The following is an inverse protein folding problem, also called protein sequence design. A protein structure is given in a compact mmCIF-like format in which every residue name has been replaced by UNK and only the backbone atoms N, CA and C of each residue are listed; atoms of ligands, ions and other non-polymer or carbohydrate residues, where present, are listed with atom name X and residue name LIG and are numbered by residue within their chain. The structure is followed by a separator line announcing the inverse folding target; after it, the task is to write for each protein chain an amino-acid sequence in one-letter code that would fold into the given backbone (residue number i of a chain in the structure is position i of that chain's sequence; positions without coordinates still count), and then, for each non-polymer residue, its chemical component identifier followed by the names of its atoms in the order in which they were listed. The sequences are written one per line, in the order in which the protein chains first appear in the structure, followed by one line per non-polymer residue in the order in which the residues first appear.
data_IF_594022958734
#
_entry.id   IF_594022958734
#
_cell.length_a   1.000
_cell.length_b   1.000
_cell.length_c   1.000
_cell.angle_alpha   90.00
_cell.angle_beta   90.00
_cell.angle_gamma   90.00
#
_symmetry.space_group_name_H-M   'P 1'
#
loop_
_entity.id
_entity.type
_entity.pdbx_description
1 polymer ?
#
# COMPACT_ATOMS: atom_id res chain seq x y z
N UNK A 1 60.49 -17.87 -47.83
CA UNK A 1 59.31 -18.75 -47.21
C UNK A 1 59.04 -18.05 -45.49
N UNK A 2 59.54 -17.06 -45.05
CA UNK A 2 58.93 -16.45 -43.94
C UNK A 2 57.88 -15.49 -43.88
N UNK A 3 57.90 -14.98 -44.45
CA UNK A 3 56.45 -13.41 -44.29
C UNK A 3 55.23 -13.92 -44.27
N UNK A 4 54.96 -14.76 -44.61
CA UNK A 4 53.24 -15.53 -45.13
C UNK A 4 53.20 -15.96 -43.30
N UNK A 5 54.29 -16.92 -42.95
CA UNK A 5 54.26 -17.31 -41.41
C UNK A 5 53.48 -15.72 -40.65
N UNK A 6 54.41 -14.80 -40.79
CA UNK A 6 54.32 -13.25 -39.70
C UNK A 6 53.10 -12.90 -39.93
N UNK A 7 52.72 -12.95 -41.36
CA UNK A 7 51.58 -12.20 -41.36
C UNK A 7 50.44 -13.01 -40.92
N UNK A 8 50.38 -14.28 -40.82
CA UNK A 8 49.23 -15.18 -40.37
C UNK A 8 49.49 -15.21 -39.02
N UNK A 9 50.28 -15.14 -38.30
CA UNK A 9 50.46 -14.72 -36.73
C UNK A 9 50.32 -12.91 -36.43
N UNK A 10 50.18 -12.83 -37.33
CA UNK A 10 49.60 -10.78 -36.49
C UNK A 10 48.50 -10.90 -37.26
N UNK A 11 47.96 -11.28 -37.94
CA UNK A 11 46.58 -11.19 -38.27
C UNK A 11 45.57 -12.27 -36.93
N UNK A 12 46.13 -13.20 -36.69
CA UNK A 12 46.04 -14.23 -35.71
C UNK A 12 45.53 -13.38 -34.60
N UNK A 13 47.24 -12.61 -33.98
CA UNK A 13 46.95 -12.02 -33.29
C UNK A 13 45.82 -10.41 -32.88
N UNK A 14 45.68 -10.22 -34.60
CA UNK A 14 45.05 -8.77 -34.48
C UNK A 14 43.35 -9.44 -34.52
N UNK A 15 42.91 -10.37 -34.76
CA UNK A 15 41.86 -11.34 -34.49
C UNK A 15 41.81 -11.40 -33.21
N UNK A 16 42.44 -12.27 -32.50
CA UNK A 16 42.71 -12.79 -31.11
C UNK A 16 42.10 -11.05 -30.43
N UNK A 17 42.95 -9.88 -30.51
CA UNK A 17 42.76 -9.04 -29.66
C UNK A 17 41.16 -8.55 -29.63
N UNK A 18 40.46 -8.37 -31.09
CA UNK A 18 39.10 -8.19 -31.72
C UNK A 18 38.04 -8.69 -30.60
N UNK A 19 38.49 -9.88 -30.86
CA UNK A 19 37.42 -11.29 -30.41
C UNK A 19 37.68 -10.76 -28.53
N UNK A 20 38.59 -10.36 -27.98
CA UNK A 20 39.05 -9.77 -26.50
C UNK A 20 38.21 -8.69 -26.68
N UNK A 21 38.32 -7.68 -27.20
CA UNK A 21 37.84 -6.58 -26.99
C UNK A 21 36.30 -6.51 -27.14
N UNK A 22 35.89 -7.50 -28.29
CA UNK A 22 34.51 -7.47 -28.73
C UNK A 22 33.67 -8.49 -27.32
N UNK A 23 34.35 -9.04 -26.41
CA UNK A 23 34.24 -10.13 -25.57
C UNK A 23 34.40 -8.78 -23.97
N UNK A 24 35.25 -8.09 -23.77
CA UNK A 24 34.85 -6.96 -23.02
C UNK A 24 33.67 -5.77 -22.81
N UNK A 25 33.65 -5.76 -24.42
CA UNK A 25 32.09 -4.57 -24.26
C UNK A 25 31.04 -5.68 -24.39
N UNK A 26 30.43 -6.90 -24.56
CA UNK A 26 29.74 -7.79 -24.25
C UNK A 26 29.06 -7.84 -22.71
N UNK A 27 30.78 -8.14 -21.93
CA UNK A 27 30.67 -8.02 -20.39
C UNK A 27 30.34 -6.84 -19.81
N UNK A 28 30.54 -5.63 -20.46
CA UNK A 28 30.55 -4.39 -19.56
C UNK A 28 29.23 -4.15 -19.91
N UNK A 29 28.84 -4.59 -21.17
CA UNK A 29 26.95 -4.28 -21.91
C UNK A 29 25.68 -4.92 -20.78
N UNK A 30 26.81 -6.21 -20.50
CA UNK A 30 26.05 -7.02 -19.82
C UNK A 30 25.48 -6.23 -18.85
N UNK A 31 26.56 -5.85 -17.67
CA UNK A 31 26.69 -5.76 -16.52
C UNK A 31 25.49 -4.58 -16.59
N UNK A 32 26.11 -3.30 -17.15
CA UNK A 32 25.29 -2.26 -17.63
C UNK A 32 24.21 -2.35 -17.41
N UNK A 33 23.12 -3.51 -18.72
CA UNK A 33 21.90 -3.61 -18.67
C UNK A 33 21.02 -4.03 -17.08
N UNK A 34 22.25 -5.16 -16.11
CA UNK A 34 21.36 -5.79 -15.29
C UNK A 34 21.78 -4.25 -14.14
N UNK A 35 22.37 -3.86 -14.02
CA UNK A 35 22.56 -2.75 -13.20
C UNK A 35 21.06 -1.43 -13.23
N UNK A 36 21.21 -1.18 -14.88
CA UNK A 36 20.23 -0.17 -14.92
C UNK A 36 18.63 -0.67 -14.75
N UNK A 37 18.58 -2.14 -15.30
CA UNK A 37 17.04 -2.89 -14.83
C UNK A 37 16.62 -2.70 -13.55
N UNK A 38 17.77 -3.23 -12.18
CA UNK A 38 17.60 -3.34 -11.11
C UNK A 38 17.63 -1.64 -10.17
N UNK A 39 17.85 -0.70 -10.96
CA UNK A 39 18.07 0.95 -10.93
C UNK A 39 16.37 1.16 -11.11
N UNK A 40 16.20 0.74 -12.05
CA UNK A 40 14.78 1.12 -12.85
C UNK A 40 13.15 -0.01 -11.65
N UNK A 41 13.67 -1.39 -10.96
CA UNK A 41 12.86 -1.62 -9.99
C UNK A 41 13.02 -1.13 -8.88
N UNK A 42 14.20 -0.50 -8.31
CA UNK A 42 14.33 -0.16 -7.14
C UNK A 42 13.40 1.21 -7.34
N UNK A 43 13.79 1.99 -8.03
CA UNK A 43 12.87 3.20 -8.69
C UNK A 43 11.24 3.11 -8.33
N UNK A 44 10.98 2.07 -9.05
CA UNK A 44 9.28 1.81 -9.35
C UNK A 44 9.01 1.07 -7.60
N UNK A 45 9.98 1.12 -7.43
CA UNK A 45 9.46 0.36 -5.64
C UNK A 45 9.06 1.38 -4.76
N UNK A 46 10.30 2.32 -4.66
CA UNK A 46 10.47 3.39 -4.29
C UNK A 46 9.41 4.60 -4.54
N UNK A 47 8.87 4.71 -5.66
CA UNK A 47 7.57 5.65 -6.34
C UNK A 47 6.21 5.03 -5.75
N UNK A 48 6.24 3.75 -6.05
CA UNK A 48 5.31 2.87 -5.34
C UNK A 48 4.91 3.34 -3.68
N UNK A 49 5.76 3.02 -2.60
CA UNK A 49 6.09 2.92 -1.21
C UNK A 49 5.48 4.73 -1.12
N UNK A 50 6.05 5.63 -1.92
CA UNK A 50 5.75 7.00 -2.04
C UNK A 50 4.13 6.80 -1.98
N UNK A 51 3.92 6.82 -3.19
CA UNK A 51 2.36 7.38 -3.59
C UNK A 51 1.50 6.34 -2.52
N UNK A 52 1.79 5.22 -1.93
CA UNK A 52 1.09 4.66 -0.64
C UNK A 52 1.38 5.42 0.85
N UNK A 53 2.05 5.76 1.05
CA UNK A 53 2.71 7.05 2.08
C UNK A 53 1.96 8.08 2.26
N UNK A 54 1.54 8.85 1.02
CA UNK A 54 0.92 9.84 0.86
C UNK A 54 -0.85 9.67 0.54
N UNK A 55 -1.09 8.67 0.37
CA UNK A 55 -2.54 8.08 0.52
C UNK A 55 -2.95 7.60 1.81
N UNK A 56 -2.04 7.18 2.76
CA UNK A 56 -2.22 6.97 4.16
C UNK A 56 -1.95 8.74 5.16
N UNK A 57 -0.87 9.47 4.72
CA UNK A 57 -0.60 10.79 5.12
C UNK A 57 -2.28 11.62 4.88
N UNK A 58 -2.85 11.12 3.86
CA UNK A 58 -4.10 12.42 3.40
C UNK A 58 -5.42 11.45 3.98
N UNK A 59 -5.50 10.19 4.01
CA UNK A 59 -6.23 9.62 4.94
C UNK A 59 -6.28 10.13 6.59
N UNK A 60 -5.56 9.80 6.95
CA UNK A 60 -4.75 10.48 8.38
C UNK A 60 -5.07 11.63 8.95
N UNK A 61 -4.64 13.02 7.69
CA UNK A 61 -5.27 13.92 7.96
C UNK A 61 -6.68 14.22 7.55
N UNK A 62 -7.35 13.92 6.78
CA UNK A 62 -8.91 13.81 6.83
C UNK A 62 -9.87 13.45 8.08
N UNK A 63 -9.06 12.18 8.77
CA UNK A 63 -9.51 11.36 9.82
C UNK A 63 -9.30 12.82 11.31
N UNK A 64 -7.97 13.75 11.25
CA UNK A 64 -7.69 14.22 12.21
C UNK A 64 -8.94 15.79 11.79
N UNK A 65 -8.88 16.52 10.36
CA UNK A 65 -9.63 17.24 10.57
C UNK A 65 -11.31 17.06 10.68
N UNK A 66 -11.58 15.69 10.76
CA UNK A 66 -13.00 15.39 10.52
C UNK A 66 -13.19 15.56 12.36
N UNK A 67 -12.39 15.01 13.32
CA UNK A 67 -12.18 14.86 14.62
C UNK A 67 -11.83 16.35 15.46
N UNK A 68 -11.26 17.51 14.69
CA UNK A 68 -11.27 18.66 14.91
C UNK A 68 -12.22 19.27 14.75
N UNK A 69 -13.26 19.35 14.19
CA UNK A 69 -14.74 19.48 13.14
C UNK A 69 -15.63 19.41 14.48
N UNK A 70 -16.19 20.92 14.26
CA UNK A 70 -17.58 21.17 15.86
C UNK A 70 -18.27 19.65 15.37
N UNK A 71 -18.69 19.20 14.01
CA UNK A 71 -19.39 17.90 13.86
C UNK A 71 -19.37 17.02 14.67
N UNK A 72 -18.02 17.21 14.78
CA UNK A 72 -17.34 15.62 15.80
C UNK A 72 -17.53 15.88 17.63
N UNK A 73 -17.68 16.89 17.60
CA UNK A 73 -17.79 18.27 18.89
C UNK A 73 -19.09 17.73 19.46
N UNK A 74 -19.86 17.64 18.49
CA UNK A 74 -21.33 17.99 18.92
C UNK A 74 -21.87 15.82 18.69
N UNK A 75 -21.25 15.03 18.01
CA UNK A 75 -21.70 14.38 18.43
C UNK A 75 -21.07 13.57 19.38
N UNK A 76 -19.86 13.75 20.06
CA UNK A 76 -19.53 13.45 21.39
C UNK A 76 -20.88 14.06 22.31
N UNK A 77 -20.54 15.33 22.21
CA UNK A 77 -21.67 16.03 23.16
C UNK A 77 -23.19 15.35 23.02
N UNK A 78 -23.98 15.38 22.07
CA UNK A 78 -24.70 14.37 22.44
C UNK A 78 -24.58 12.97 22.83
N UNK A 79 -23.89 12.64 22.38
CA UNK A 79 -23.95 11.11 22.72
C UNK A 79 -23.34 10.62 24.12
N UNK A 80 -22.29 11.40 24.69
CA UNK A 80 -21.88 10.92 25.87
C UNK A 80 -22.71 12.11 26.83
N UNK A 81 -22.59 13.10 26.70
CA UNK A 81 -23.03 14.10 27.45
C UNK A 81 -24.79 14.89 27.54
N UNK A 82 -25.38 14.07 26.68
CA UNK A 82 -26.96 14.03 26.20
C UNK A 82 -26.83 15.58 25.79
N UNK A 83 -26.15 16.61 25.52
CA UNK A 83 -26.16 17.47 25.56
C UNK A 83 -27.64 18.24 23.71
N UNK A 84 -28.11 18.41 24.15
CA UNK A 84 -29.10 19.30 23.03
C UNK A 84 -29.17 20.35 22.51
N UNK A 85 -28.99 21.33 21.19
CA UNK A 85 -29.21 22.49 21.08
C UNK A 85 -30.53 23.30 21.42
N UNK A 86 -30.07 24.80 21.52
CA UNK A 86 -31.42 25.78 21.77
C UNK A 86 -32.12 25.18 20.79
N UNK A 87 -33.39 24.79 21.72
CA UNK A 87 -34.62 24.86 20.44
C UNK A 87 -35.14 23.14 20.25
N UNK A 88 -34.49 21.69 20.58
CA UNK A 88 -34.49 20.75 20.29
C UNK A 88 -34.94 20.24 21.64
N UNK A 89 -36.17 19.28 21.55
CA UNK A 89 -36.41 18.34 22.91
C UNK A 89 -36.10 17.32 22.85
N UNK A 90 -35.26 16.76 23.50
CA UNK A 90 -34.23 15.35 23.88
C UNK A 90 -35.16 14.60 24.17
N UNK A 91 -34.69 13.27 23.28
CA UNK A 91 -36.37 11.93 23.51
C UNK A 91 -35.34 10.99 23.72
N UNK A 92 -34.98 10.28 25.00
CA UNK A 92 -34.99 9.01 25.89
C UNK A 92 -35.39 7.77 25.36
N UNK A 93 -35.25 7.19 24.77
CA UNK A 93 -36.20 5.90 24.47
C UNK A 93 -35.68 4.80 25.31
N UNK A 94 -36.66 4.58 26.18
CA UNK A 94 -36.76 3.50 27.06
C UNK A 94 -37.33 2.37 26.65
N UNK A 95 -36.76 1.27 26.32
CA UNK A 95 -37.32 0.52 25.68
C UNK A 95 -38.26 -0.67 27.02
N UNK A 96 -38.90 -1.00 26.75
CA UNK A 96 -39.66 -2.25 28.00
C UNK A 96 -39.08 -2.48 28.97
N UNK A 97 -39.07 -2.57 30.13
CA UNK A 97 -39.32 -3.24 31.25
C UNK A 97 -39.00 -4.57 30.50
N UNK A 98 -37.61 -5.23 30.94
CA UNK A 98 -37.92 -6.61 30.02
C UNK A 98 -38.47 -8.22 31.37
N UNK A 99 -40.01 -8.13 30.60
CA UNK A 99 -40.90 -9.22 31.46
C UNK A 99 -39.38 -9.98 31.92
N UNK A 100 -39.93 -10.55 33.23
CA UNK A 100 -39.36 -11.87 34.18
C UNK A 100 -39.42 -12.60 32.73
N UNK A 101 -38.28 -13.63 32.20
CA UNK A 101 -38.53 -14.32 30.92
C UNK A 101 -39.44 -15.45 31.58
N UNK A 102 -40.67 -16.17 31.56
CA UNK A 102 -41.43 -17.36 31.66
C UNK A 102 -40.52 -18.11 31.57
N UNK A 103 -40.32 -18.95 33.19
CA UNK A 103 -39.49 -20.70 32.89
C UNK A 103 -40.11 -21.13 32.02
N UNK A 104 -39.79 -21.54 30.81
CA UNK A 104 -40.52 -22.36 29.85
C UNK A 104 -39.06 -22.77 28.67
N UNK A 105 -39.18 -24.07 27.80
CA UNK A 105 -38.52 -24.31 27.39
C UNK A 105 -37.52 -23.75 26.34
N UNK A 106 -36.36 -23.48 25.81
CA UNK A 106 -35.37 -22.68 25.10
C UNK A 106 -36.03 -22.32 23.44
N UNK A 107 -37.13 -23.53 23.03
CA UNK A 107 -37.26 -23.63 22.02
C UNK A 107 -38.91 -23.32 21.61
N UNK A 108 -39.33 -22.54 22.83
CA UNK A 108 -40.80 -21.38 22.84
C UNK A 108 -39.98 -19.83 22.49
N UNK A 109 -39.29 -19.82 22.87
CA UNK A 109 -39.02 -18.41 22.22
C UNK A 109 -38.40 -17.83 21.30
N UNK A 110 -38.08 -18.47 20.07
CA UNK A 110 -37.79 -18.55 18.74
C UNK A 110 -39.00 -18.61 17.48
N UNK A 111 -40.38 -18.90 18.53
CA UNK A 111 -41.38 -19.25 17.73
C UNK A 111 -41.95 -17.60 16.90
N UNK A 112 -41.59 -17.19 15.60
CA UNK A 112 -42.08 -16.11 14.98
C UNK A 112 -43.04 -16.15 15.11
N UNK A 113 -43.15 -15.00 16.04
CA UNK A 113 -45.33 -14.16 15.65
C UNK A 113 -45.60 -13.55 14.39
N UNK A 114 -46.73 -14.29 14.26
CA UNK A 114 -47.59 -14.25 13.42
C UNK A 114 -48.36 -12.81 13.30
#
# INVERSE_FOLDING_TARGET
MRLRSLLASRGRLVFAAAVLLAAYFAYDAALGAIRTYRLEQQRAAAEAELARLEAQRDYLQGVLDYVASDAYVEQVARRELCYVRDGEVPFLVVGPTPEPAKPGPWWEAQAPTR
#
